data_IF_687770786190
#
_entry.id   IF_687770786190
#
_cell.length_a   1.000
_cell.length_b   1.000
_cell.length_c   1.000
_cell.angle_alpha   90.00
_cell.angle_beta   90.00
_cell.angle_gamma   90.00
#
_symmetry.space_group_name_H-M   'P 1'
#
loop_
_entity.id
_entity.type
_entity.pdbx_description
1 polymer ?
#
# COMPACT_ATOMS: atom_id res chain seq x y z
N UNK A 1 -103.52 -51.81 -5.58
CA UNK A 1 -101.44 -50.70 -4.62
C UNK A 1 -101.40 -49.68 -5.72
N UNK A 2 -101.79 -48.44 -4.38
CA UNK A 2 -101.61 -47.56 -5.00
C UNK A 2 -100.06 -47.09 -4.37
N UNK A 3 -99.15 -46.83 -5.34
CA UNK A 3 -97.87 -46.42 -5.12
C UNK A 3 -98.06 -44.89 -5.26
N UNK A 4 -97.58 -44.38 -3.81
CA UNK A 4 -98.11 -42.79 -3.71
C UNK A 4 -96.59 -41.92 -3.98
N UNK A 5 -96.21 -41.36 -4.98
CA UNK A 5 -94.64 -40.63 -5.05
C UNK A 5 -94.15 -39.55 -4.15
N UNK A 6 -94.84 -39.48 -2.82
CA UNK A 6 -94.28 -38.46 -2.05
C UNK A 6 -93.61 -38.69 -0.57
N UNK A 7 -92.98 -39.65 -0.40
CA UNK A 7 -92.25 -39.84 0.32
C UNK A 7 -90.99 -39.30 0.47
N UNK A 8 -90.47 -38.57 1.44
CA UNK A 8 -88.96 -38.07 1.35
C UNK A 8 -88.31 -38.90 1.85
N UNK A 9 -87.35 -38.98 1.03
CA UNK A 9 -85.89 -39.78 1.43
C UNK A 9 -85.79 -39.28 2.97
N UNK A 10 -85.22 -40.68 3.40
CA UNK A 10 -84.65 -40.18 5.08
C UNK A 10 -83.06 -39.59 5.76
N UNK A 11 -82.19 -40.13 4.32
CA UNK A 11 -80.76 -39.92 4.00
C UNK A 11 -80.26 -39.00 2.91
N UNK A 12 -80.97 -37.84 3.29
CA UNK A 12 -80.40 -36.58 2.56
C UNK A 12 -79.15 -36.49 2.49
N UNK A 13 -78.43 -36.39 1.26
CA UNK A 13 -77.15 -36.01 0.58
C UNK A 13 -77.23 -34.63 0.56
N UNK A 14 -76.13 -34.16 1.32
CA UNK A 14 -76.76 -32.24 1.28
C UNK A 14 -75.17 -32.55 -0.07
N UNK A 15 -76.05 -31.83 -1.33
CA UNK A 15 -74.78 -31.54 -2.28
C UNK A 15 -74.31 -30.13 -1.63
N UNK A 16 -73.06 -30.39 -1.46
CA UNK A 16 -71.81 -29.07 -1.68
C UNK A 16 -71.67 -29.89 -2.82
N UNK A 17 -71.75 -28.65 -3.47
CA UNK A 17 -71.33 -27.50 -5.20
C UNK A 17 -70.90 -27.06 -4.73
N UNK A 18 -69.70 -26.68 -4.85
CA UNK A 18 -68.99 -25.39 -4.27
C UNK A 18 -69.73 -24.26 -5.02
N UNK A 19 -69.58 -23.22 -5.06
CA UNK A 19 -70.54 -22.17 -5.37
C UNK A 19 -70.49 -21.81 -6.31
N UNK A 20 -71.07 -21.97 -7.70
CA UNK A 20 -70.74 -21.70 -9.09
C UNK A 20 -70.35 -20.21 -9.39
N UNK A 21 -69.16 -19.92 -10.21
CA UNK A 21 -68.58 -18.63 -10.32
C UNK A 21 -69.68 -17.71 -10.84
N UNK A 22 -70.38 -18.75 -11.49
CA UNK A 22 -71.91 -17.61 -12.61
C UNK A 22 -72.84 -17.58 -10.91
N UNK A 23 -73.11 -17.75 -10.57
CA UNK A 23 -73.89 -17.44 -9.35
C UNK A 23 -73.23 -15.66 -8.61
N UNK A 24 -72.12 -16.47 -8.61
CA UNK A 24 -71.40 -15.29 -7.43
C UNK A 24 -71.64 -13.78 -8.18
N UNK A 25 -71.20 -14.40 -9.74
CA UNK A 25 -71.05 -13.15 -10.88
C UNK A 25 -72.34 -12.56 -10.58
N UNK A 26 -73.62 -13.00 -11.17
CA UNK A 26 -74.74 -12.88 -11.17
C UNK A 26 -75.39 -11.95 -9.30
N UNK A 27 -75.02 -12.44 -8.28
CA UNK A 27 -74.82 -11.75 -7.06
C UNK A 27 -74.54 -10.53 -6.72
N UNK A 28 -73.19 -10.35 -7.42
CA UNK A 28 -72.11 -8.97 -7.62
C UNK A 28 -72.71 -8.31 -8.56
N UNK A 29 -73.28 -8.80 -9.67
CA UNK A 29 -74.42 -7.74 -11.16
C UNK A 29 -75.51 -7.36 -10.33
N UNK A 30 -76.88 -8.47 -10.00
CA UNK A 30 -77.50 -7.90 -8.91
C UNK A 30 -77.40 -6.79 -8.24
N UNK A 31 -76.11 -7.17 -6.82
CA UNK A 31 -75.67 -5.92 -6.21
C UNK A 31 -75.55 -4.32 -6.59
N UNK A 32 -74.62 -4.83 -7.59
CA UNK A 32 -73.91 -3.13 -8.59
C UNK A 32 -74.94 -2.45 -9.69
N UNK A 33 -75.83 -3.81 -10.32
CA UNK A 33 -76.85 -2.77 -10.90
C UNK A 33 -78.36 -2.79 -10.56
N UNK A 34 -78.89 -3.10 -9.28
CA UNK A 34 -80.49 -2.63 -9.06
C UNK A 34 -79.83 -1.18 -8.13
N UNK A 35 -80.05 -0.24 -9.09
CA UNK A 35 -80.04 1.11 -8.57
C UNK A 35 -80.71 1.97 -9.53
N UNK A 36 -82.48 1.55 -9.50
CA UNK A 36 -83.55 2.12 -10.12
C UNK A 36 -84.98 1.92 -9.89
N UNK A 37 -85.55 2.41 -9.41
CA UNK A 37 -87.15 2.70 -10.12
C UNK A 37 -88.17 2.00 -9.25
N UNK A 38 -88.75 1.39 -8.18
CA UNK A 38 -90.66 0.32 -7.92
C UNK A 38 -90.79 0.72 -6.93
N UNK A 39 -92.13 1.39 -7.01
CA UNK A 39 -92.97 1.92 -5.90
C UNK A 39 -93.54 0.89 -5.18
N UNK A 40 -93.97 0.49 -4.13
CA UNK A 40 -95.11 -0.31 -3.33
C UNK A 40 -94.98 -0.94 -1.81
N UNK A 41 -95.36 -0.37 -1.18
CA UNK A 41 -96.47 -0.79 -0.01
C UNK A 41 -95.65 -2.11 0.69
N UNK A 42 -95.65 -1.66 2.19
CA UNK A 42 -96.21 -2.26 3.40
C UNK A 42 -95.03 -3.67 3.52
N UNK A 43 -94.54 -3.31 5.09
CA UNK A 43 -95.01 -4.53 5.82
C UNK A 43 -93.41 -4.62 6.77
N UNK A 44 -93.26 -4.14 7.61
CA UNK A 44 -92.70 -4.77 9.00
C UNK A 44 -90.48 -5.50 8.97
N UNK A 45 -90.04 -4.94 9.46
CA UNK A 45 -88.98 -4.92 10.29
C UNK A 45 -88.35 -5.80 9.37
N UNK A 46 -87.24 -4.97 9.42
CA UNK A 46 -85.86 -5.66 9.02
C UNK A 46 -85.23 -4.16 8.69
N UNK A 47 -83.59 -3.30 9.49
CA UNK A 47 -83.27 -2.29 8.90
C UNK A 47 -82.23 -2.91 7.56
N UNK A 48 -82.99 -2.30 6.66
CA UNK A 48 -81.80 -2.35 5.59
C UNK A 48 -80.46 -1.76 5.89
N UNK A 49 -79.64 -2.03 6.11
CA UNK A 49 -77.98 -1.57 6.13
C UNK A 49 -78.10 -1.02 4.49
N UNK A 50 -78.58 0.76 4.99
CA UNK A 50 -78.34 1.11 3.35
C UNK A 50 -76.84 1.38 3.08
N UNK A 51 -75.91 0.22 2.47
CA UNK A 51 -74.71 0.79 1.79
C UNK A 51 -74.68 1.92 0.83
N UNK A 52 -75.05 3.45 1.54
CA UNK A 52 -75.28 4.06 0.52
C UNK A 52 -73.84 4.42 -0.30
N UNK A 53 -74.14 4.84 -1.46
CA UNK A 53 -72.67 5.52 -2.29
C UNK A 53 -71.83 6.10 -0.98
N UNK A 54 -71.68 6.73 -0.38
CA UNK A 54 -71.54 7.31 1.51
C UNK A 54 -70.23 6.29 1.83
N UNK A 55 -70.64 5.07 2.01
CA UNK A 55 -70.45 4.09 2.58
C UNK A 55 -69.13 3.43 1.83
N UNK A 56 -69.34 3.11 0.41
CA UNK A 56 -68.28 2.77 -0.51
C UNK A 56 -67.16 3.58 -0.77
N UNK A 57 -67.89 5.18 -0.80
CA UNK A 57 -66.63 6.57 -1.05
C UNK A 57 -65.54 6.29 -0.16
N UNK A 58 -66.48 5.89 1.49
CA UNK A 58 -65.42 6.13 2.52
C UNK A 58 -64.47 4.74 2.71
N UNK A 59 -64.95 3.60 1.98
CA UNK A 59 -64.29 2.48 2.14
C UNK A 59 -62.87 2.76 0.71
N UNK A 60 -63.44 3.37 -0.31
CA UNK A 60 -62.80 3.50 -1.46
C UNK A 60 -61.86 4.60 -0.81
N UNK A 61 -61.96 5.56 -0.34
CA UNK A 61 -60.89 6.36 0.49
C UNK A 61 -59.79 5.63 1.44
N UNK A 62 -60.62 4.87 1.93
CA UNK A 62 -59.50 4.19 2.87
C UNK A 62 -58.67 2.95 2.09
N UNK A 63 -59.12 2.32 1.46
CA UNK A 63 -58.26 1.27 0.29
C UNK A 63 -57.27 2.53 -0.27
N UNK A 64 -57.69 3.51 -0.31
CA UNK A 64 -56.48 4.81 -1.43
C UNK A 64 -55.59 5.34 -0.07
N UNK A 65 -55.87 5.74 1.24
CA UNK A 65 -55.17 5.80 1.94
C UNK A 65 -54.15 4.74 2.45
N UNK A 66 -54.28 3.64 2.56
CA UNK A 66 -53.66 2.59 2.94
C UNK A 66 -52.84 1.98 1.68
N UNK A 67 -53.02 2.10 0.56
CA UNK A 67 -52.42 2.20 -0.77
C UNK A 67 -51.52 2.57 -1.12
N UNK A 68 -51.48 4.76 -0.29
CA UNK A 68 -50.33 5.52 -0.21
C UNK A 68 -49.57 4.92 1.05
N UNK A 69 -49.98 4.72 1.60
CA UNK A 69 -49.50 4.28 2.92
C UNK A 69 -48.34 2.78 2.37
N UNK A 70 -48.99 2.14 2.40
CA UNK A 70 -47.60 0.82 1.47
C UNK A 70 -46.51 1.18 0.52
N UNK A 71 -47.23 2.56 -0.06
CA UNK A 71 -46.27 2.62 -1.02
C UNK A 71 -44.95 3.83 -0.35
N UNK A 72 -45.11 3.93 0.87
CA UNK A 72 -43.94 4.83 1.52
C UNK A 72 -43.27 3.43 2.12
N UNK A 73 -41.82 3.95 1.29
CA UNK A 73 -40.18 3.79 1.82
C UNK A 73 -39.08 4.49 2.43
N UNK A 74 -38.51 3.96 3.43
CA UNK A 74 -37.58 4.71 3.67
C UNK A 74 -36.16 3.96 3.58
N UNK A 75 -35.27 4.40 2.28
CA UNK A 75 -34.43 4.01 1.69
C UNK A 75 -33.40 4.56 2.99
N UNK A 76 -32.14 3.92 3.16
CA UNK A 76 -31.06 4.31 4.28
C UNK A 76 -29.99 5.31 3.24
N UNK A 77 -29.09 5.92 3.95
CA UNK A 77 -27.96 6.59 3.01
C UNK A 77 -27.10 5.71 2.07
N UNK A 78 -26.35 4.58 2.53
CA UNK A 78 -25.75 4.04 1.76
C UNK A 78 -26.45 3.53 1.25
N UNK A 79 -27.53 3.26 1.38
CA UNK A 79 -28.49 1.86 0.26
C UNK A 79 -28.89 2.70 -1.31
N UNK A 80 -29.17 1.96 -2.06
CA UNK A 80 -29.65 2.37 -3.66
C UNK A 80 -30.60 1.31 -4.03
N UNK A 81 -31.81 1.31 -4.33
CA UNK A 81 -32.87 0.19 -4.78
C UNK A 81 -33.13 0.99 -6.41
N UNK A 82 -33.28 -0.17 -7.37
CA UNK A 82 -33.52 -0.08 -8.46
C UNK A 82 -34.98 -0.38 -8.87
N UNK A 83 -35.65 0.04 -9.20
CA UNK A 83 -37.52 -0.28 -9.63
C UNK A 83 -37.63 -0.42 -10.76
N UNK A 84 -38.10 -1.51 -11.13
CA UNK A 84 -39.10 -1.57 -12.62
C UNK A 84 -40.17 -1.12 -12.56
N UNK A 85 -41.01 -0.67 -13.45
CA UNK A 85 -42.57 -0.80 -13.72
C UNK A 85 -42.50 -1.60 -14.77
N UNK A 86 -43.66 -2.25 -14.55
CA UNK A 86 -44.03 -3.22 -15.04
C UNK A 86 -43.05 -4.04 -16.24
N UNK A 87 -42.24 -4.53 -15.47
CA UNK A 87 -40.99 -5.06 -16.12
C UNK A 87 -39.85 -4.46 -16.84
N UNK A 88 -40.13 -3.01 -16.98
CA UNK A 88 -39.12 -1.87 -17.17
C UNK A 88 -38.22 -1.39 -16.32
N UNK A 89 -37.20 -1.47 -16.53
CA UNK A 89 -36.03 0.09 -15.75
C UNK A 89 -36.76 1.26 -15.76
N UNK A 90 -36.87 1.88 -14.86
CA UNK A 90 -37.97 3.06 -14.55
C UNK A 90 -36.63 3.70 -13.78
N UNK A 91 -36.14 3.37 -12.79
CA UNK A 91 -34.99 5.05 -11.79
C UNK A 91 -34.57 4.07 -10.33
N UNK A 92 -33.14 4.82 -10.18
CA UNK A 92 -33.07 4.30 -9.11
C UNK A 92 -33.42 4.96 -7.65
N UNK A 93 -34.26 4.27 -6.73
CA UNK A 93 -34.44 5.34 -5.44
C UNK A 93 -33.16 5.74 -4.70
N UNK A 94 -33.17 7.03 -4.49
CA UNK A 94 -32.00 7.32 -3.78
C UNK A 94 -32.58 7.55 -2.03
N UNK A 95 -31.53 7.97 -1.24
CA UNK A 95 -31.96 7.91 0.52
C UNK A 95 -33.04 9.04 0.59
N UNK A 96 -33.49 8.89 1.71
CA UNK A 96 -34.50 9.15 2.13
C UNK A 96 -35.86 8.20 2.19
N UNK A 97 -37.15 9.27 2.28
CA UNK A 97 -38.41 9.07 2.12
C UNK A 97 -38.68 9.14 0.65
N UNK A 98 -39.25 7.55 -0.20
CA UNK A 98 -39.49 7.10 -1.16
C UNK A 98 -41.00 6.52 -1.07
N UNK A 99 -41.24 7.44 -2.54
CA UNK A 99 -42.38 6.56 -2.87
C UNK A 99 -42.59 5.90 -3.89
N UNK A 100 -42.83 4.36 -3.88
CA UNK A 100 -43.37 3.48 -4.92
C UNK A 100 -44.52 3.36 -4.98
N UNK A 101 -45.10 2.22 -6.55
CA UNK A 101 -46.39 2.57 -6.49
C UNK A 101 -46.38 0.76 -5.87
N UNK A 102 -47.11 0.46 -5.16
CA UNK A 102 -46.84 -1.44 -4.58
C UNK A 102 -47.60 -2.69 -5.62
N UNK A 103 -48.57 -1.54 -6.56
CA UNK A 103 -49.15 -3.08 -7.87
C UNK A 103 -48.16 -2.73 -8.53
N UNK A 104 -47.40 -2.03 -9.65
CA UNK A 104 -47.13 -1.31 -10.21
C UNK A 104 -45.76 -0.93 -10.80
N UNK A 105 -45.09 -1.13 -9.28
CA UNK A 105 -43.65 -1.09 -9.75
C UNK A 105 -43.01 -2.02 -8.69
N UNK A 106 -42.07 -2.97 -8.90
CA UNK A 106 -41.52 -3.83 -8.79
C UNK A 106 -39.61 -3.37 -8.26
N UNK A 107 -39.35 -3.81 -7.14
CA UNK A 107 -38.31 -3.60 -5.87
C UNK A 107 -36.89 -4.27 -6.68
N UNK A 108 -36.07 -4.52 -8.07
CA UNK A 108 -35.30 -5.70 -7.93
C UNK A 108 -34.05 -5.89 -7.63
N UNK A 109 -32.99 -5.03 -7.22
CA UNK A 109 -32.18 -5.12 -6.51
C UNK A 109 -32.23 -3.92 -5.37
N UNK A 110 -31.69 -4.20 -4.79
CA UNK A 110 -31.54 -3.23 -2.80
C UNK A 110 -29.94 -3.63 -2.51
N UNK A 111 -28.45 -2.46 -2.58
CA UNK A 111 -27.58 -2.95 -2.73
C UNK A 111 -27.11 -1.62 -1.82
N UNK A 112 -26.08 -1.95 -0.65
CA UNK A 112 -25.18 -0.88 -0.62
C UNK A 112 -24.14 -0.05 -1.02
N UNK A 113 -24.33 1.14 -1.58
CA UNK A 113 -22.88 1.22 -2.81
C UNK A 113 -21.99 1.99 -2.22
N UNK A 114 -21.93 1.99 -0.80
CA UNK A 114 -20.58 2.51 -0.06
C UNK A 114 -20.16 1.57 0.76
N UNK A 115 -20.10 0.53 1.05
CA UNK A 115 -19.57 -0.73 1.29
C UNK A 115 -18.23 -1.40 0.41
N UNK A 116 -17.39 -0.87 0.87
CA UNK A 116 -15.96 -1.61 0.12
C UNK A 116 -16.43 -3.29 0.35
N UNK A 117 -16.46 -4.09 -0.51
CA UNK A 117 -16.77 -5.37 -0.81
C UNK A 117 -14.73 -5.68 -0.97
N UNK A 118 -14.46 -6.77 -0.39
CA UNK A 118 -13.44 -7.55 -0.98
C UNK A 118 -13.69 -9.21 -1.36
N UNK A 119 -12.99 -9.40 -2.42
CA UNK A 119 -12.27 -11.15 -2.98
C UNK A 119 -11.06 -11.02 -2.57
N UNK A 120 -10.99 -12.52 -3.01
CA UNK A 120 -9.52 -12.56 -2.60
C UNK A 120 -9.54 -13.66 -3.55
N UNK A 121 -8.76 -13.85 -4.52
CA UNK A 121 -8.34 -14.77 -6.31
C UNK A 121 -7.11 -15.46 -6.02
N UNK A 122 -6.91 -16.95 -5.20
CA UNK A 122 -5.85 -17.53 -5.41
C UNK A 122 -5.50 -18.02 -6.57
N UNK A 123 -4.32 -18.32 -7.24
CA UNK A 123 -4.27 -18.11 -8.78
C UNK A 123 -2.89 -18.94 -9.21
N UNK A 124 -2.77 -19.23 -10.19
CA UNK A 124 -1.41 -20.01 -10.81
C UNK A 124 -0.52 -19.57 -12.26
N UNK A 125 -0.06 -18.68 -12.53
CA UNK A 125 0.14 -18.44 -13.20
C UNK A 125 1.61 -18.28 -14.12
N UNK A 126 2.08 -18.15 -15.30
CA UNK A 126 3.43 -17.97 -15.56
C UNK A 126 3.62 -16.40 -15.85
N UNK A 127 5.25 -16.30 -15.41
CA UNK A 127 5.73 -15.04 -15.66
C UNK A 127 6.26 -14.72 -17.23
N UNK A 128 6.59 -13.41 -17.85
CA UNK A 128 7.53 -13.43 -18.77
C UNK A 128 8.69 -14.44 -19.03
N UNK A 129 9.32 -14.64 -18.16
CA UNK A 129 10.70 -15.82 -18.04
C UNK A 129 10.54 -17.21 -18.09
N UNK A 130 8.76 -17.89 -18.17
CA UNK A 130 8.45 -18.93 -18.00
C UNK A 130 8.46 -19.34 -16.42
N UNK A 131 8.38 -18.54 -15.54
CA UNK A 131 8.39 -19.48 -14.16
C UNK A 131 7.35 -19.39 -14.17
N UNK A 132 6.86 -20.20 -13.31
CA UNK A 132 5.39 -21.17 -12.65
C UNK A 132 4.99 -19.79 -11.15
N UNK A 133 3.96 -19.43 -10.96
CA UNK A 133 4.24 -18.55 -10.01
C UNK A 133 2.60 -18.45 -9.15
N UNK A 134 2.30 -18.72 -7.96
CA UNK A 134 1.20 -18.83 -7.03
C UNK A 134 0.87 -17.68 -6.56
N UNK A 135 0.03 -16.81 -6.83
CA UNK A 135 -0.05 -15.30 -7.14
C UNK A 135 -1.58 -15.55 -5.94
N UNK A 136 -1.85 -14.78 -4.90
CA UNK A 136 -3.24 -14.23 -4.27
C UNK A 136 -3.58 -12.80 -4.67
N UNK A 137 -4.40 -12.43 -5.01
CA UNK A 137 -4.71 -11.28 -5.41
C UNK A 137 -6.07 -10.84 -4.36
N UNK A 138 -5.90 -9.75 -3.74
CA UNK A 138 -7.02 -9.36 -2.97
C UNK A 138 -7.44 -7.87 -3.41
N UNK A 139 -8.66 -7.75 -3.91
CA UNK A 139 -9.43 -6.57 -4.39
C UNK A 139 -10.50 -5.99 -3.62
N UNK A 140 -10.35 -4.66 -3.50
CA UNK A 140 -11.59 -4.44 -3.08
C UNK A 140 -11.77 -3.41 -3.99
N UNK A 141 -13.56 -3.48 -3.83
CA UNK A 141 -14.07 -3.03 -5.07
C UNK A 141 -15.63 -2.15 -4.10
N UNK A 142 -16.59 -0.78 -4.67
CA UNK A 142 -17.56 -0.64 -4.58
C UNK A 142 -18.33 -0.82 -5.31
N UNK A 143 -19.53 -0.77 -5.29
CA UNK A 143 -20.53 0.01 -6.57
C UNK A 143 -20.74 1.60 -6.71
N UNK A 144 -20.39 1.45 -8.26
CA UNK A 144 -20.20 2.73 -8.66
C UNK A 144 -21.76 3.39 -9.00
N UNK A 145 -22.76 2.52 -10.08
CA UNK A 145 -23.83 2.68 -10.27
C UNK A 145 -24.49 1.37 -10.22
N UNK A 146 -25.46 1.43 -9.53
CA UNK A 146 -26.26 0.52 -9.24
C UNK A 146 -27.47 -0.12 -10.21
N UNK A 147 -27.40 0.43 -10.78
CA UNK A 147 -28.21 0.41 -12.19
C UNK A 147 -27.18 -0.60 -13.08
N UNK A 148 -26.40 -0.25 -13.61
CA UNK A 148 -25.58 -0.84 -14.71
C UNK A 148 -24.99 -2.16 -13.87
N UNK A 149 -24.72 -2.04 -12.39
CA UNK A 149 -24.54 -3.46 -11.91
C UNK A 149 -25.57 -4.22 -11.76
N UNK A 150 -26.91 -4.02 -11.83
CA UNK A 150 -27.79 -5.12 -11.99
C UNK A 150 -28.30 -6.01 -12.81
N UNK A 151 -28.29 -4.71 -13.82
CA UNK A 151 -28.89 -5.05 -15.65
C UNK A 151 -27.86 -5.34 -16.53
N UNK A 152 -26.49 -4.82 -16.54
CA UNK A 152 -26.18 -5.18 -17.74
C UNK A 152 -25.00 -6.18 -17.82
N UNK A 153 -25.13 -6.66 -16.52
CA UNK A 153 -24.16 -8.13 -16.22
C UNK A 153 -25.34 -9.49 -15.36
N UNK A 154 -25.14 -10.05 -15.64
CA UNK A 154 -25.89 -11.90 -15.09
C UNK A 154 -25.29 -11.67 -13.54
N UNK A 155 -24.06 -11.75 -13.36
CA UNK A 155 -23.62 -12.01 -12.03
C UNK A 155 -22.21 -11.10 -12.39
N UNK A 156 -22.22 -9.88 -11.90
CA UNK A 156 -21.29 -8.91 -11.26
C UNK A 156 -20.05 -9.65 -10.70
N UNK A 157 -20.19 -10.71 -9.71
CA UNK A 157 -19.29 -11.17 -9.05
C UNK A 157 -18.38 -12.01 -9.46
N UNK A 158 -18.91 -12.37 -10.66
CA UNK A 158 -18.23 -13.64 -11.31
C UNK A 158 -17.63 -12.74 -12.17
N UNK A 159 -18.02 -11.54 -12.89
CA UNK A 159 -17.68 -11.03 -13.90
C UNK A 159 -16.21 -10.16 -12.97
N UNK A 160 -16.51 -9.91 -11.93
CA UNK A 160 -15.03 -8.94 -11.86
C UNK A 160 -14.16 -10.05 -11.12
N UNK A 161 -14.41 -11.24 -11.08
CA UNK A 161 -13.36 -11.99 -10.62
C UNK A 161 -12.63 -12.73 -12.02
N UNK A 162 -13.23 -12.73 -12.89
CA UNK A 162 -12.98 -12.98 -14.27
C UNK A 162 -12.23 -12.13 -14.65
N UNK A 163 -12.77 -10.90 -14.63
CA UNK A 163 -12.03 -9.63 -15.13
C UNK A 163 -10.54 -9.26 -13.99
N UNK A 164 -10.68 -9.44 -13.14
CA UNK A 164 -9.54 -9.70 -12.28
C UNK A 164 -8.16 -10.66 -12.36
N UNK A 165 -8.44 -11.49 -12.78
CA UNK A 165 -8.06 -13.04 -13.21
C UNK A 165 -7.64 -12.31 -14.62
N UNK A 166 -7.92 -12.06 -15.41
CA UNK A 166 -7.31 -11.75 -16.71
C UNK A 166 -6.64 -10.53 -16.88
N UNK A 167 -7.14 -9.63 -16.18
CA UNK A 167 -5.74 -8.63 -15.56
C UNK A 167 -4.60 -8.75 -15.58
N UNK A 168 -4.74 -9.98 -13.95
CA UNK A 168 -3.39 -10.74 -13.64
C UNK A 168 -2.86 -10.61 -14.43
N UNK A 169 -3.05 -11.86 -15.28
CA UNK A 169 -2.92 -13.01 -16.05
C UNK A 169 -1.59 -12.11 -17.10
N UNK A 170 -2.70 -10.68 -17.60
CA UNK A 170 -1.94 -10.07 -18.33
C UNK A 170 -0.75 -9.18 -18.13
N UNK A 171 -0.70 -8.14 -16.65
CA UNK A 171 0.38 -7.54 -16.08
C UNK A 171 1.28 -8.83 -15.62
N UNK A 172 1.13 -9.74 -15.30
CA UNK A 172 2.11 -11.10 -14.75
C UNK A 172 2.74 -12.15 -15.91
N UNK A 173 2.16 -11.65 -17.30
CA UNK A 173 2.77 -11.99 -17.93
C UNK A 173 3.34 -11.22 -18.89
N UNK A 174 3.70 -10.01 -18.69
CA UNK A 174 4.37 -9.05 -18.92
C UNK A 174 5.71 -8.55 -18.23
N UNK A 175 5.65 -9.15 -16.94
CA UNK A 175 6.46 -8.98 -15.71
C UNK A 175 7.54 -10.18 -15.77
N UNK A 176 8.75 -10.16 -15.24
CA UNK A 176 9.47 -11.13 -14.73
C UNK A 176 9.19 -11.66 -13.66
N UNK A 177 9.92 -12.64 -12.76
CA UNK A 177 9.32 -13.46 -11.82
C UNK A 177 10.33 -12.35 -10.35
N UNK A 178 11.52 -12.05 -10.56
CA UNK A 178 11.90 -11.00 -9.99
C UNK A 178 11.61 -9.81 -9.54
N UNK A 179 10.75 -8.94 -10.57
CA UNK A 179 10.37 -8.10 -10.22
C UNK A 179 8.70 -8.18 -9.12
N UNK A 180 7.91 -9.53 -9.35
CA UNK A 180 6.85 -9.95 -8.76
C UNK A 180 7.19 -9.66 -7.39
N UNK A 181 8.47 -10.73 -7.37
CA UNK A 181 8.75 -10.52 -5.72
C UNK A 181 9.51 -9.54 -4.80
N UNK A 182 10.07 -8.38 -5.75
CA UNK A 182 10.86 -7.61 -5.28
C UNK A 182 10.04 -6.39 -5.26
N UNK A 183 10.88 -5.22 -5.39
CA UNK A 183 9.67 -3.78 -5.66
C UNK A 183 9.25 -2.97 -6.71
N UNK A 184 8.98 -3.86 -7.45
CA UNK A 184 8.24 -3.91 -8.68
C UNK A 184 6.44 -4.27 -8.45
N UNK A 185 6.67 -4.93 -7.13
CA UNK A 185 4.90 -5.64 -6.67
C UNK A 185 3.97 -3.80 -6.68
N UNK A 186 4.17 -3.12 -6.50
CA UNK A 186 3.62 -1.67 -6.14
C UNK A 186 2.98 -1.59 -7.65
N UNK A 187 3.71 -1.39 -8.51
CA UNK A 187 4.09 -1.12 -9.97
C UNK A 187 2.93 -1.92 -10.38
N UNK A 188 3.08 -3.45 -10.67
CA UNK A 188 2.77 -4.65 -10.95
C UNK A 188 1.04 -4.45 -10.08
N UNK A 189 0.63 -4.01 -9.10
CA UNK A 189 -0.81 -4.21 -8.25
C UNK A 189 -1.16 -2.66 -9.09
N UNK A 190 -0.70 -1.66 -9.21
CA UNK A 190 -1.04 -0.31 -10.29
C UNK A 190 -1.69 -0.88 -11.29
N UNK A 191 -0.32 -1.40 -12.13
CA UNK A 191 -1.00 -1.80 -13.42
C UNK A 191 -2.01 -2.66 -13.62
N UNK A 192 -2.38 -4.00 -12.21
CA UNK A 192 -3.51 -5.06 -12.70
C UNK A 192 -4.75 -3.70 -12.33
N UNK A 193 -5.02 -2.64 -11.17
CA UNK A 193 -5.99 -1.68 -11.23
C UNK A 193 -6.06 -1.19 -12.52
N UNK A 194 -5.10 -0.54 -13.29
CA UNK A 194 -5.82 0.02 -14.33
C UNK A 194 -6.28 -0.95 -15.62
N UNK A 195 -5.75 -1.81 -15.73
CA UNK A 195 -6.55 -2.91 -16.60
C UNK A 195 -7.90 -3.50 -16.20
N UNK A 196 -7.73 -3.58 -14.94
CA UNK A 196 -9.33 -4.29 -14.48
C UNK A 196 -10.47 -2.68 -14.77
N UNK A 197 -9.59 -2.10 -14.33
CA UNK A 197 -10.75 -0.53 -14.29
C UNK A 197 -11.27 -0.45 -15.83
N UNK A 198 -10.10 -0.54 -16.88
CA UNK A 198 -10.56 -0.93 -18.37
C UNK A 198 -11.43 -1.87 -18.94
N UNK A 199 -11.37 -2.95 -18.59
CA UNK A 199 -12.48 -4.27 -18.54
C UNK A 199 -13.49 -3.84 -18.00
N UNK A 200 -13.50 -3.40 -17.19
CA UNK A 200 -14.70 -2.99 -15.75
C UNK A 200 -15.75 -2.19 -16.65
N UNK A 201 -14.85 -1.14 -17.28
CA UNK A 201 -15.52 -0.13 -18.14
C UNK A 201 -16.07 -0.43 -19.67
N UNK A 202 -15.42 -1.38 -20.44
CA UNK A 202 -15.82 -2.32 -21.44
C UNK A 202 -17.27 -2.84 -21.28
N UNK A 203 -17.11 -3.40 -20.34
CA UNK A 203 -18.44 -4.18 -19.47
C UNK A 203 -19.46 -3.25 -19.36
N UNK A 204 -19.39 -2.12 -18.92
CA UNK A 204 -20.49 -1.12 -18.35
C UNK A 204 -20.55 -1.69 -16.61
N UNK A 205 -19.89 -2.31 -16.15
CA UNK A 205 -20.78 -3.56 -15.04
C UNK A 205 -20.81 -2.49 -13.51
N UNK A 206 -20.69 -0.99 -13.91
CA UNK A 206 -20.89 -0.01 -12.84
C UNK A 206 -20.24 -0.47 -11.31
N UNK A 207 -18.99 -0.66 -11.27
CA UNK A 207 -18.35 -0.95 -10.02
C UNK A 207 -17.03 -0.17 -10.45
N UNK A 208 -16.39 0.24 -9.16
CA UNK A 208 -15.17 0.73 -9.01
C UNK A 208 -14.08 0.35 -8.00
N UNK A 209 -13.22 -0.10 -8.65
CA UNK A 209 -12.02 -0.86 -7.98
C UNK A 209 -11.69 0.51 -7.70
N UNK A 210 -11.21 -0.02 -6.02
CA UNK A 210 -10.49 0.71 -4.84
C UNK A 210 -8.89 0.67 -4.56
N UNK A 211 -8.73 -0.62 -4.69
CA UNK A 211 -7.94 -1.31 -4.41
C UNK A 211 -7.32 -2.43 -4.91
N UNK A 212 -6.13 -2.62 -5.34
CA UNK A 212 -6.02 -4.15 -5.55
C UNK A 212 -4.37 -4.30 -5.07
N UNK A 213 -4.04 -5.33 -4.45
CA UNK A 213 -3.29 -6.03 -3.66
C UNK A 213 -2.36 -7.73 -3.68
N UNK A 214 -1.40 -7.94 -3.77
CA UNK A 214 -0.97 -9.02 -3.81
C UNK A 214 -0.29 -9.44 -2.74
N UNK A 215 -0.93 -10.16 -2.15
CA UNK A 215 -0.82 -10.96 -1.36
C UNK A 215 0.12 -11.82 -0.74
N UNK A 216 -0.31 -13.10 -1.34
CA UNK A 216 0.92 -13.98 -1.52
C UNK A 216 1.95 -13.98 -3.12
N UNK A 217 3.05 -14.07 -3.30
CA UNK A 217 3.71 -14.07 -4.58
C UNK A 217 4.85 -15.20 -4.06
N UNK A 218 5.03 -16.50 -4.25
CA UNK A 218 5.59 -17.31 -4.46
C UNK A 218 5.76 -18.17 -5.26
N UNK A 219 7.33 -19.22 -5.44
CA UNK A 219 7.19 -20.11 -6.27
C UNK A 219 6.28 -21.43 -5.61
N UNK A 220 6.04 -21.99 -6.51
CA UNK A 220 4.98 -23.63 -6.45
C UNK A 220 5.59 -24.10 -4.92
N UNK A 221 5.37 -24.97 -4.33
CA UNK A 221 6.46 -25.86 -3.36
C UNK A 221 7.14 -26.36 -3.40
N UNK A 222 6.93 -27.31 -5.04
CA UNK A 222 7.66 -28.23 -5.44
C UNK A 222 9.18 -27.61 -5.78
N UNK A 223 9.07 -26.13 -5.91
CA UNK A 223 10.82 -25.37 -6.43
C UNK A 223 11.06 -24.41 -5.31
N UNK A 224 10.10 -24.60 -4.39
CA UNK A 224 10.42 -23.45 -3.48
C UNK A 224 12.25 -23.42 -3.13
N UNK A 225 12.58 -24.86 -2.62
CA UNK A 225 13.75 -24.67 -1.78
C UNK A 225 14.93 -24.77 -2.63
N UNK A 226 14.86 -24.88 -4.27
CA UNK A 226 15.58 -24.32 -5.28
C UNK A 226 15.78 -22.96 -5.58
N UNK A 227 14.62 -22.40 -5.33
CA UNK A 227 14.83 -21.06 -5.45
C UNK A 227 15.39 -20.17 -4.35
N UNK A 228 15.05 -20.90 -3.06
CA UNK A 228 15.89 -20.26 -1.85
C UNK A 228 17.60 -20.38 -2.21
N UNK A 229 18.13 -21.38 -2.86
CA UNK A 229 19.80 -21.61 -3.36
C UNK A 229 19.92 -20.91 -4.24
N UNK A 230 19.18 -20.35 -4.95
CA UNK A 230 19.26 -19.23 -6.24
C UNK A 230 19.29 -17.84 -5.41
N UNK A 231 18.67 -17.52 -4.56
CA UNK A 231 18.51 -16.37 -3.86
C UNK A 231 19.45 -15.70 -2.63
N UNK A 232 20.15 -17.23 -2.43
CA UNK A 232 21.08 -17.15 -1.45
C UNK A 232 22.31 -16.85 -2.14
N UNK A 233 22.51 -17.80 -3.04
CA UNK A 233 24.05 -17.50 -3.81
C UNK A 233 23.82 -16.34 -4.49
N UNK A 234 22.85 -15.64 -4.70
CA UNK A 234 22.88 -13.89 -5.27
C UNK A 234 22.98 -13.25 -3.91
N UNK A 235 22.67 -13.08 -3.16
CA UNK A 235 23.04 -12.62 -1.93
C UNK A 235 24.64 -12.61 -1.41
N UNK A 236 25.09 -13.62 -1.49
CA UNK A 236 26.15 -14.12 -1.11
C UNK A 236 27.27 -13.40 -2.09
N UNK A 237 26.81 -13.83 -3.31
CA UNK A 237 27.58 -12.76 -4.04
C UNK A 237 27.52 -11.42 -4.09
N UNK A 238 26.43 -11.00 -3.65
CA UNK A 238 26.51 -9.50 -3.74
C UNK A 238 27.19 -8.88 -2.30
N UNK A 239 26.82 -9.74 -1.23
CA UNK A 239 28.16 -9.94 0.19
C UNK A 239 29.29 -9.48 -0.66
N UNK A 240 29.91 -10.87 -0.91
CA UNK A 240 31.17 -11.06 -1.10
C UNK A 240 31.80 -9.67 -2.34
N UNK A 241 30.97 -9.01 -3.10
CA UNK A 241 30.80 -8.13 -4.08
C UNK A 241 31.46 -6.62 -2.80
N UNK A 242 30.59 -6.61 -2.07
CA UNK A 242 30.58 -5.64 -1.11
C UNK A 242 31.17 -5.22 -0.09
N UNK A 243 31.62 -6.82 -0.02
CA UNK A 243 32.94 -6.79 1.21
C UNK A 243 34.33 -6.90 0.82
N UNK A 244 34.47 -7.33 -0.56
CA UNK A 244 35.69 -6.65 -1.44
C UNK A 244 35.99 -4.96 -2.11
N UNK A 245 34.83 -4.68 -2.41
CA UNK A 245 34.64 -3.47 -2.49
C UNK A 245 35.22 -2.29 -0.84
N UNK A 246 34.30 -2.77 -0.16
CA UNK A 246 35.03 -1.92 1.65
C UNK A 246 36.31 -1.96 1.53
N UNK A 247 36.60 -3.57 1.35
CA UNK A 247 38.14 -3.81 1.60
C UNK A 247 38.97 -2.94 0.76
N UNK A 248 39.02 -2.43 -0.57
CA UNK A 248 39.42 -2.10 -1.33
C UNK A 248 39.73 -0.47 -1.12
N UNK A 249 38.22 0.25 -0.60
CA UNK A 249 38.21 1.48 -0.42
C UNK A 249 38.46 1.38 1.24
N UNK A 250 39.07 1.12 2.06
CA UNK A 250 39.93 0.56 3.26
C UNK A 250 41.60 0.88 2.85
N UNK A 251 42.13 -0.05 1.74
CA UNK A 251 43.54 0.00 1.91
C UNK A 251 43.75 0.44 0.32
N UNK A 252 43.25 0.94 -0.24
CA UNK A 252 43.67 1.85 -1.47
C UNK A 252 44.20 3.43 -1.64
N UNK A 253 42.67 3.98 -0.35
CA UNK A 253 43.16 5.45 -0.20
C UNK A 253 44.48 5.57 0.75
N UNK A 254 44.38 4.51 1.93
CA UNK A 254 44.99 4.53 2.84
C UNK A 254 46.98 4.72 1.92
N UNK A 255 46.96 3.49 1.16
CA UNK A 255 48.66 3.74 0.10
C UNK A 255 48.96 4.58 -0.05
N UNK A 256 47.69 4.94 -1.33
CA UNK A 256 47.61 6.42 -1.62
C UNK A 256 48.20 7.65 -0.97
N UNK A 257 47.73 7.46 0.74
CA UNK A 257 48.24 8.70 1.56
C UNK A 257 49.24 8.68 2.00
N UNK A 258 49.82 7.53 2.71
CA UNK A 258 51.06 7.15 2.43
C UNK A 258 52.34 7.92 1.16
N UNK A 259 51.69 6.67 0.30
CA UNK A 259 52.65 7.18 -0.95
C UNK A 259 52.84 8.66 -0.93
N UNK A 260 52.07 9.48 -0.69
CA UNK A 260 51.57 11.08 -1.26
C UNK A 260 52.58 11.53 -0.18
N UNK A 261 52.64 11.18 1.15
CA UNK A 261 53.39 11.57 2.54
C UNK A 261 54.88 11.43 2.02
N UNK A 262 55.25 10.51 1.33
CA UNK A 262 56.70 10.10 1.28
C UNK A 262 57.33 10.61 0.33
N UNK A 263 56.41 11.07 -0.32
CA UNK A 263 57.12 12.11 -1.79
C UNK A 263 56.92 13.65 -1.22
N UNK A 264 55.85 13.74 -0.37
CA UNK A 264 55.89 15.67 -0.02
C UNK A 264 57.02 15.50 0.96
N UNK A 265 57.18 14.44 1.90
CA UNK A 265 58.26 14.16 2.97
C UNK A 265 60.03 14.68 1.88
N UNK A 266 60.02 13.44 1.03
CA UNK A 266 61.33 13.60 0.44
C UNK A 266 61.17 15.25 -0.26
N UNK A 267 60.39 15.35 -1.13
CA UNK A 267 60.30 16.99 -1.32
C UNK A 267 60.61 17.89 -0.39
N UNK A 268 60.06 17.75 1.01
CA UNK A 268 60.10 18.88 1.73
C UNK A 268 61.96 18.89 2.31
N UNK A 269 62.62 17.48 2.50
CA UNK A 269 63.47 17.42 2.92
C UNK A 269 64.82 17.69 1.58
N UNK A 270 64.43 17.77 0.26
CA UNK A 270 65.46 18.32 -0.77
C UNK A 270 65.35 19.65 -0.66
N UNK A 271 63.99 20.65 -0.30
CA UNK A 271 64.33 21.88 -0.18
C UNK A 271 65.11 22.45 1.03
N UNK A 272 65.03 21.81 2.09
CA UNK A 272 65.58 22.06 3.33
C UNK A 272 67.06 21.70 3.42
N UNK A 273 67.28 20.55 2.30
CA UNK A 273 69.00 20.89 2.29
C UNK A 273 69.11 21.78 1.37
N UNK A 274 69.01 21.82 0.56
CA UNK A 274 69.00 23.06 -0.59
C UNK A 274 69.00 24.27 0.04
N UNK A 275 67.63 24.93 1.21
CA UNK A 275 68.14 26.16 1.45
C UNK A 275 69.29 25.87 2.47
N UNK A 276 69.12 24.96 3.44
CA UNK A 276 70.52 25.11 4.26
C UNK A 276 71.64 25.44 3.70
N UNK A 277 72.39 24.51 2.52
CA UNK A 277 73.34 24.60 1.89
C UNK A 277 73.73 26.39 1.22
N UNK A 278 72.70 26.59 0.89
CA UNK A 278 72.50 28.26 -0.19
C UNK A 278 72.91 28.90 1.34
N UNK A 279 72.49 29.11 2.26
CA UNK A 279 72.54 29.83 3.66
C UNK A 279 73.46 29.83 3.90
N UNK A 280 74.10 28.35 4.06
CA UNK A 280 75.66 28.46 4.45
C UNK A 280 76.81 29.10 3.52
N UNK A 281 76.67 28.65 2.14
CA UNK A 281 76.88 29.49 1.53
C UNK A 281 76.97 30.87 1.42
N UNK A 282 76.23 31.92 1.39
CA UNK A 282 75.49 33.31 1.58
C UNK A 282 75.92 33.61 2.86
N UNK A 283 76.21 32.71 4.11
CA UNK A 283 76.58 33.20 5.21
C UNK A 283 78.10 33.28 4.93
N UNK A 284 79.11 32.16 4.43
CA UNK A 284 80.32 32.11 4.26
C UNK A 284 80.78 33.05 2.94
N UNK A 285 80.16 33.87 2.67
CA UNK A 285 81.23 34.92 1.66
C UNK A 285 80.51 36.20 2.28
N UNK A 286 79.60 36.54 2.83
CA UNK A 286 79.10 37.46 3.66
C UNK A 286 80.49 37.43 5.18
N UNK A 287 80.85 36.30 5.55
CA UNK A 287 81.66 36.51 6.10
C UNK A 287 83.23 36.61 5.54
N UNK A 288 83.71 35.68 4.19
CA UNK A 288 84.46 36.17 3.19
C UNK A 288 85.08 37.68 3.45
N UNK A 289 83.67 38.43 2.99
CA UNK A 289 83.79 40.12 3.32
C UNK A 289 84.33 40.90 3.77
N UNK A 290 84.04 40.84 5.49
CA UNK A 290 84.40 40.89 6.67
C UNK A 290 85.43 40.41 6.90
N UNK A 291 85.79 39.16 6.84
CA UNK A 291 87.05 38.51 6.92
C UNK A 291 88.65 39.35 6.02
N UNK A 292 88.05 39.95 4.33
CA UNK A 292 89.12 40.91 4.24
C UNK A 292 89.19 42.07 4.37
N UNK A 293 88.36 42.69 5.17
CA UNK A 293 88.45 44.07 5.40
C UNK A 293 89.52 43.85 7.07
N UNK A 294 89.38 42.53 7.63
CA UNK A 294 90.14 43.24 9.03
C UNK A 294 90.39 41.09 9.60
N UNK A 295 91.55 40.90 9.07
CA UNK A 295 91.62 39.21 9.18
C UNK A 295 91.99 38.66 10.92
N UNK A 296 92.78 39.71 11.21
CA UNK A 296 93.01 39.53 12.60
C UNK A 296 91.94 39.61 13.62
N UNK A 297 91.00 40.33 13.68
CA UNK A 297 89.89 40.73 14.32
C UNK A 297 88.77 39.91 14.21
N UNK A 298 88.58 39.36 12.95
CA UNK A 298 87.34 38.17 12.53
C UNK A 298 87.82 37.13 12.91
N UNK A 299 89.23 36.07 12.92
CA UNK A 299 89.64 34.79 13.11
C UNK A 299 89.25 34.90 14.63
N UNK A 300 89.98 36.10 15.29
CA UNK A 300 89.79 36.05 17.01
C UNK A 300 88.52 35.88 17.16
N UNK A 301 87.59 36.50 16.78
CA UNK A 301 85.62 36.74 17.01
C UNK A 301 85.25 35.32 16.47
N UNK A 302 85.78 34.50 15.30
CA UNK A 302 85.47 33.39 14.92
C UNK A 302 85.81 32.18 15.79
N UNK A 303 87.23 32.10 16.48
CA UNK A 303 87.54 31.44 17.41
C UNK A 303 86.45 31.54 18.54
N UNK A 304 86.47 32.72 18.91
CA UNK A 304 85.48 32.72 20.33
C UNK A 304 84.00 32.12 20.09
N UNK A 305 83.28 32.34 19.02
CA UNK A 305 81.91 31.86 18.57
C UNK A 305 82.20 30.36 18.81
N UNK A 306 82.85 29.75 18.42
CA UNK A 306 83.52 28.65 17.98
C UNK A 306 83.33 27.95 19.70
N UNK A 307 84.03 28.70 20.68
CA UNK A 307 84.39 28.01 21.84
C UNK A 307 82.85 28.01 22.77
N UNK A 308 82.34 29.13 22.50
CA UNK A 308 81.11 29.42 22.90
C UNK A 308 79.85 28.21 22.77
N UNK A 309 80.00 28.01 21.38
CA UNK A 309 79.27 26.74 20.14
C UNK A 309 79.57 25.62 21.54
N UNK A 310 81.07 24.90 21.13
CA UNK A 310 81.48 23.89 21.66
C UNK A 310 80.89 24.31 23.70
N UNK A 311 81.20 25.01 24.38
CA UNK A 311 81.08 25.42 25.52
C UNK A 311 79.15 25.36 26.04
N UNK A 312 78.52 25.56 24.96
CA UNK A 312 77.49 25.52 25.05
C UNK A 312 76.57 23.90 24.88
N UNK A 313 76.90 23.11 24.21
CA UNK A 313 76.27 21.97 23.97
C UNK A 313 77.12 21.02 24.11
N UNK A 314 78.51 21.03 25.19
CA UNK A 314 79.13 20.26 26.26
C UNK A 314 78.63 20.23 27.48
N UNK A 315 78.23 19.10 28.39
CA UNK A 315 77.77 19.48 29.37
C UNK A 315 78.64 19.64 30.55
N UNK A 316 78.81 20.39 31.11
CA UNK A 316 79.65 20.61 32.03
C UNK A 316 79.64 20.18 33.75
N UNK A 317 81.10 19.64 33.64
CA UNK A 317 80.56 19.22 35.14
C UNK A 317 81.77 20.10 36.11
N UNK A 318 81.65 20.62 36.55
CA UNK A 318 82.66 21.72 37.97
C UNK A 318 82.85 21.11 38.74
N UNK A 319 84.09 19.92 39.24
CA UNK A 319 84.52 19.78 40.10
C UNK A 319 85.60 20.55 41.01
N UNK A 320 85.11 21.07 42.01
CA UNK A 320 86.06 21.91 42.89
C UNK A 320 86.22 20.95 44.33
N UNK A 321 87.38 20.58 44.04
CA UNK A 321 88.09 19.83 45.17
C UNK A 321 89.33 20.44 45.51
N UNK A 322 88.43 21.48 47.17
CA UNK A 322 89.30 22.06 48.12
C UNK A 322 90.14 21.15 49.14
N UNK A 323 91.22 19.92 49.21
CA UNK A 323 91.64 19.16 49.53
C UNK A 323 90.96 17.58 50.16
N UNK A 324 92.04 16.84 49.75
CA UNK A 324 92.07 15.85 50.55
C UNK A 324 90.88 14.63 50.22
N UNK A 325 90.91 13.38 49.40
CA UNK A 325 90.73 11.81 49.35
C UNK A 325 89.27 11.94 48.93
N UNK A 326 88.61 12.30 48.50
CA UNK A 326 86.49 12.26 47.58
C UNK A 326 86.89 11.43 46.80
N UNK A 327 86.13 10.05 47.07
CA UNK A 327 85.55 9.54 45.91
C UNK A 327 84.51 9.81 45.13
N UNK A 328 84.91 10.42 44.03
CA UNK A 328 83.73 11.37 42.92
C UNK A 328 83.61 9.96 42.33
N UNK A 329 81.78 9.69 42.70
CA UNK A 329 80.93 9.18 41.66
C UNK A 329 80.12 10.05 40.72
N UNK A 330 80.29 9.53 39.66
CA UNK A 330 79.91 10.18 38.91
C UNK A 330 78.86 9.28 38.72
N UNK A 331 77.29 9.32 38.91
CA UNK A 331 76.27 9.07 37.95
C UNK A 331 75.84 8.83 36.13
N UNK A 332 77.03 8.17 35.59
CA UNK A 332 77.12 8.26 34.33
C UNK A 332 75.98 8.09 33.61
N UNK A 333 75.06 7.04 34.32
CA UNK A 333 74.26 6.25 33.74
C UNK A 333 72.84 6.85 33.82
N UNK A 334 72.85 7.62 35.04
CA UNK A 334 71.57 8.86 34.92
C UNK A 334 71.99 10.57 33.73
N UNK A 335 73.26 10.38 33.67
CA UNK A 335 73.13 11.45 32.76
C UNK A 335 73.18 10.97 31.15
N UNK A 336 73.42 9.55 30.61
CA UNK A 336 72.98 8.86 29.41
C UNK A 336 71.51 9.18 29.10
N UNK A 337 70.60 8.46 30.20
CA UNK A 337 69.36 8.34 30.42
C UNK A 337 68.67 9.59 29.90
N UNK A 338 68.75 10.24 30.71
CA UNK A 338 68.57 11.83 30.39
C UNK A 338 69.28 12.68 29.31
N UNK A 339 69.98 12.11 28.48
CA UNK A 339 70.52 12.46 26.79
C UNK A 339 69.57 11.98 25.94
N UNK A 340 68.96 10.69 26.39
CA UNK A 340 68.42 9.99 25.37
C UNK A 340 66.82 10.34 25.57
N UNK A 341 66.13 10.46 26.64
CA UNK A 341 65.08 11.36 26.86
C UNK A 341 64.72 12.91 26.43
N UNK A 342 66.11 13.81 25.86
CA UNK A 342 65.77 14.82 25.46
C UNK A 342 65.51 15.08 24.03
N UNK A 343 66.05 13.56 22.87
CA UNK A 343 66.23 12.91 21.72
C UNK A 343 64.86 12.39 20.94
N UNK A 344 64.20 12.27 21.99
CA UNK A 344 62.70 11.60 21.45
C UNK A 344 61.47 12.83 20.77
#
# INVERSE_FOLDING_TARGET
>A
MNWNPNEKDPWGRKNNNPPDLDDAIEQLRKMFFSGGSGKGSGGSGGTPFKFGFKFFSYLLLGALTLYIFLGIRIVNEADREVVFTLGKYNRVLGPGLQFHFPVVEEIYASENISRIRTFVLPTNMLTKDENIVDVELNVQYTISDLKNYSLNVEDPEITIRQAAESALRHVVGENIMDDLLTSGAAAISSGILLRLDEYLAIYEAGISVQQVNIEQRQPPAEVIDSFRDVVAAREDKERLRNDAEKYALSIVPVARGDAQRQIQDAEAYREKVIAIAEGEADRFEALLIEYQKAPEVTRERLYLDALEEVFSSSTKVMIDVEGGNNLLYLPIDQIMKKAEEDDE
#
